data_IF_961283308815
#
_entry.id   IF_961283308815
#
_cell.length_a   1.000
_cell.length_b   1.000
_cell.length_c   1.000
_cell.angle_alpha   90.00
_cell.angle_beta   90.00
_cell.angle_gamma   90.00
#
_symmetry.space_group_name_H-M   'P 1'
#
loop_
_entity.id
_entity.type
_entity.pdbx_description
1 polymer ?
#
# COMPACT_ATOMS: atom_id res chain seq x y z
N UNK A 1 -22.42 -7.98 -10.82
CA UNK A 1 -22.88 -7.01 -10.07
C UNK A 1 -23.86 -6.39 -10.50
N UNK A 2 -23.96 -5.77 -11.98
CA UNK A 2 -25.34 -4.83 -12.82
C UNK A 2 -26.30 -5.98 -12.63
N UNK A 3 -26.85 -7.42 -12.28
CA UNK A 3 -28.08 -8.37 -12.56
C UNK A 3 -28.51 -8.06 -11.16
N UNK A 4 -27.44 -8.17 -10.36
CA UNK A 4 -27.86 -8.58 -8.67
C UNK A 4 -28.44 -7.18 -8.57
N UNK A 5 -27.79 -5.33 -8.37
CA UNK A 5 -28.28 -4.19 -8.18
C UNK A 5 -27.75 -3.74 -7.53
N UNK A 6 -26.79 -4.33 -6.99
CA UNK A 6 -25.71 -3.74 -5.32
C UNK A 6 -23.87 -3.85 -5.93
N UNK A 7 -23.14 -3.43 -5.29
CA UNK A 7 -22.14 -3.47 -5.18
C UNK A 7 -21.92 -4.19 -3.67
N UNK A 8 -20.66 -5.60 -4.07
CA UNK A 8 -20.14 -5.97 -2.57
C UNK A 8 -19.16 -5.38 -2.46
N UNK A 9 -18.98 -4.74 -1.57
CA UNK A 9 -17.35 -3.74 -0.43
C UNK A 9 -17.03 -4.38 0.29
N UNK A 10 -15.57 -4.89 0.42
CA UNK A 10 -15.09 -5.17 1.04
C UNK A 10 -14.00 -4.35 1.85
N UNK A 11 -13.95 -4.14 3.45
CA UNK A 11 -14.08 -2.81 4.08
C UNK A 11 -13.03 -3.63 5.56
N UNK A 12 -12.25 -3.05 5.96
CA UNK A 12 -11.82 -3.07 7.30
C UNK A 12 -12.76 -3.59 8.42
N UNK A 13 -12.79 -4.40 9.51
CA UNK A 13 -13.94 -4.12 10.46
C UNK A 13 -13.81 -2.88 11.05
N UNK A 14 -12.76 -2.38 12.04
CA UNK A 14 -12.76 -1.39 12.49
C UNK A 14 -11.35 -0.27 12.14
N UNK A 15 -11.58 0.59 11.68
CA UNK A 15 -10.44 1.39 11.29
C UNK A 15 -11.46 3.07 11.63
N UNK A 16 -10.66 3.24 11.97
CA UNK A 16 -11.45 4.91 12.58
C UNK A 16 -10.90 6.03 11.52
N UNK A 17 -11.48 6.78 11.01
CA UNK A 17 -11.75 7.81 9.84
C UNK A 17 -11.84 6.87 8.67
N UNK A 18 -11.81 5.93 8.60
CA UNK A 18 -12.12 4.73 6.98
C UNK A 18 -12.88 4.06 7.09
N UNK A 19 -13.32 3.21 7.66
CA UNK A 19 -14.51 2.69 8.04
C UNK A 19 -14.31 1.83 9.51
N UNK A 20 -15.71 2.25 10.00
CA UNK A 20 -16.07 2.12 11.03
C UNK A 20 -17.73 1.81 11.31
N UNK A 21 -17.82 0.71 11.62
CA UNK A 21 -19.76 0.39 12.67
C UNK A 21 -20.11 1.53 13.49
N UNK A 22 -20.84 1.82 13.15
CA UNK A 22 -22.33 3.17 14.01
C UNK A 22 -22.82 2.11 15.55
N UNK A 23 -23.27 2.95 15.98
CA UNK A 23 -24.15 2.37 17.11
C UNK A 23 -25.77 1.76 15.95
N UNK A 24 -26.13 2.17 14.98
CA UNK A 24 -26.88 1.76 14.22
C UNK A 24 -26.65 0.96 13.11
N UNK A 25 -25.53 -0.10 13.99
CA UNK A 25 -25.14 -1.24 12.43
C UNK A 25 -25.04 -0.88 10.86
N UNK A 26 -24.71 0.46 10.52
CA UNK A 26 -24.07 1.40 9.44
C UNK A 26 -22.40 1.35 9.55
N UNK A 27 -21.91 1.15 8.73
CA UNK A 27 -20.67 1.95 8.11
C UNK A 27 -20.04 2.96 8.24
N UNK A 28 -19.37 3.38 8.60
CA UNK A 28 -19.12 5.21 8.43
C UNK A 28 -17.82 4.89 7.96
N UNK A 29 -17.04 6.36 7.30
CA UNK A 29 -15.56 6.16 7.00
C UNK A 29 -15.33 6.27 5.51
N UNK A 30 -13.85 7.21 5.09
CA UNK A 30 -13.64 7.41 4.16
C UNK A 30 -13.67 6.43 3.16
N UNK A 31 -13.32 4.72 3.23
CA UNK A 31 -13.19 3.46 2.45
C UNK A 31 -15.24 3.54 2.40
N UNK A 32 -15.46 3.82 2.99
CA UNK A 32 -17.46 3.51 2.72
C UNK A 32 -17.79 4.51 1.87
N UNK A 33 -17.32 5.86 1.96
CA UNK A 33 -17.27 6.82 0.80
C UNK A 33 -17.20 6.54 -0.15
N UNK A 34 -16.05 5.78 -0.33
CA UNK A 34 -15.38 5.62 -2.07
C UNK A 34 -16.30 4.52 -2.22
N UNK A 35 -16.98 3.11 -1.85
CA UNK A 35 -18.02 2.85 -1.84
C UNK A 35 -19.28 3.33 -2.49
N UNK A 36 -19.50 4.12 -1.86
CA UNK A 36 -20.79 5.04 -1.65
C UNK A 36 -21.24 5.46 -2.83
N UNK A 37 -19.40 6.23 -3.09
CA UNK A 37 -19.76 7.24 -4.70
C UNK A 37 -19.07 6.07 -6.03
N UNK A 38 -18.94 4.70 -5.86
CA UNK A 38 -18.93 3.60 -7.51
C UNK A 38 -20.01 3.43 -6.93
N UNK A 39 -20.92 3.35 -5.93
CA UNK A 39 -22.68 2.48 -6.00
C UNK A 39 -23.32 3.74 -6.55
N UNK A 40 -23.12 5.02 -6.21
CA UNK A 40 -23.94 6.11 -6.90
C UNK A 40 -23.94 6.18 -8.43
N UNK A 41 -22.60 6.25 -9.01
CA UNK A 41 -22.32 6.13 -10.51
C UNK A 41 -22.70 4.89 -11.29
N UNK A 42 -22.89 3.73 -10.76
CA UNK A 42 -23.32 2.93 -11.16
C UNK A 42 -24.56 2.57 -10.67
N UNK A 43 -25.44 2.93 -10.05
CA UNK A 43 -27.12 2.37 -9.52
C UNK A 43 -27.76 3.67 -9.73
N UNK A 44 -27.50 4.56 -9.89
CA UNK A 44 -26.96 6.33 -9.63
C UNK A 44 -28.13 6.42 -8.07
N UNK A 45 -27.73 5.30 -7.07
CA UNK A 45 -27.85 5.34 -5.82
C UNK A 45 -27.10 4.72 -4.71
N UNK A 46 -26.51 5.57 -3.91
CA UNK A 46 -25.57 5.30 -2.84
C UNK A 46 -25.24 4.32 -2.11
N UNK A 47 -26.66 4.05 -1.98
CA UNK A 47 -27.24 2.92 -0.64
C UNK A 47 -27.08 1.49 -1.19
N UNK A 48 -26.83 1.27 -2.87
CA UNK A 48 -26.94 0.04 -3.02
C UNK A 48 -25.31 -0.67 -2.94
N UNK A 49 -25.18 -1.03 -1.77
CA UNK A 49 -23.76 -1.90 -1.18
C UNK A 49 -24.31 -2.81 -0.39
N UNK A 50 -23.86 -3.85 -0.51
CA UNK A 50 -23.64 -4.90 0.83
C UNK A 50 -22.52 -4.86 1.11
N UNK A 51 -21.56 -4.65 2.36
CA UNK A 51 -20.86 -4.42 2.93
C UNK A 51 -20.01 -6.06 3.70
N UNK A 52 -19.32 -6.08 3.25
CA UNK A 52 -18.22 -7.54 4.02
C UNK A 52 -16.98 -6.74 4.50
N UNK A 53 -17.17 -7.12 5.78
CA UNK A 53 -16.04 -6.55 6.49
C UNK A 53 -14.75 -8.13 6.37
N UNK A 54 -13.41 -7.91 6.23
CA UNK A 54 -12.49 -8.92 6.19
C UNK A 54 -11.49 -8.20 6.87
N UNK A 55 -10.31 -9.15 6.77
CA UNK A 55 -8.81 -8.93 7.16
C UNK A 55 -8.40 -8.77 6.42
N UNK A 56 -6.97 -7.91 5.70
CA UNK A 56 -6.11 -7.88 5.29
C UNK A 56 -5.46 -9.30 4.21
N UNK A 57 -5.37 -10.11 5.42
CA UNK A 57 -4.83 -11.64 4.15
C UNK A 57 -6.07 -12.25 3.31
N UNK A 58 -6.97 -11.70 3.83
CA UNK A 58 -7.98 -12.38 3.09
C UNK A 58 -8.34 -11.34 1.94
N UNK A 59 -8.52 -10.01 1.46
CA UNK A 59 -8.84 -9.03 1.07
C UNK A 59 -8.56 -9.64 -0.48
N UNK A 60 -7.40 -10.08 -0.97
CA UNK A 60 -6.69 -10.44 -1.98
C UNK A 60 -7.55 -11.33 -2.62
N UNK A 61 -7.97 -12.99 -1.72
CA UNK A 61 -8.44 -13.53 -2.42
C UNK A 61 -10.07 -13.70 -2.42
N UNK A 62 -10.56 -12.83 -1.47
CA UNK A 62 -11.92 -12.15 -1.80
C UNK A 62 -12.15 -11.88 -2.93
N UNK A 63 -11.24 -10.55 -3.01
CA UNK A 63 -11.67 -9.74 -4.60
C UNK A 63 -11.35 -10.95 -5.64
N UNK A 64 -10.37 -11.73 -5.68
CA UNK A 64 -10.12 -12.50 -6.98
C UNK A 64 -10.98 -13.71 -7.03
N UNK A 65 -11.58 -13.99 -6.30
CA UNK A 65 -13.01 -15.27 -6.38
C UNK A 65 -14.34 -14.24 -6.62
N UNK A 66 -13.97 -13.31 -6.28
CA UNK A 66 -15.28 -12.25 -6.17
C UNK A 66 -16.54 -12.82 -5.51
N UNK A 67 -15.97 -13.14 -3.97
CA UNK A 67 -16.46 -12.77 -2.50
C UNK A 67 -17.17 -11.14 -2.50
N UNK A 68 -16.24 -10.42 -2.96
CA UNK A 68 -16.49 -9.29 -2.94
C UNK A 68 -16.18 -8.57 -4.36
N UNK A 69 -16.93 -7.10 -4.77
CA UNK A 69 -16.69 -6.95 -6.41
C UNK A 69 -15.32 -6.03 -5.70
N UNK A 70 -15.54 -5.16 -5.26
CA UNK A 70 -14.04 -4.31 -4.82
C UNK A 70 -13.75 -4.30 -3.05
N UNK A 71 -12.51 -4.41 -3.03
CA UNK A 71 -12.02 -3.94 -1.95
C UNK A 71 -11.70 -2.37 -1.69
N UNK A 72 -11.76 -1.64 -0.33
CA UNK A 72 -11.68 -0.44 -0.20
C UNK A 72 -10.89 -0.64 1.43
N UNK A 73 -9.47 -1.01 1.54
CA UNK A 73 -8.82 -0.80 2.59
C UNK A 73 -7.59 0.01 2.93
N UNK A 74 -7.14 0.58 2.43
CA UNK A 74 -6.08 1.48 2.44
C UNK A 74 -5.00 0.74 1.58
N UNK A 75 -4.99 -0.36 0.70
CA UNK A 75 -4.17 -1.05 0.40
C UNK A 75 -2.84 -0.51 -0.31
N UNK A 76 -1.86 -0.50 -0.02
CA UNK A 76 -0.39 -0.27 -1.01
C UNK A 76 -0.78 -0.87 -2.42
N UNK A 77 -0.27 0.01 -3.54
CA UNK A 77 -0.60 -0.93 -5.11
C UNK A 77 1.02 -0.92 -4.92
N UNK A 78 1.85 -2.15 -5.18
CA UNK A 78 3.01 -2.72 -5.68
C UNK A 78 3.24 -3.21 -7.18
N UNK A 79 4.07 -3.70 -7.27
CA UNK A 79 4.25 -4.05 -8.69
C UNK A 79 4.00 -5.89 -8.50
N UNK A 80 4.97 -6.22 -7.22
CA UNK A 80 5.05 -7.38 -6.82
C UNK A 80 3.27 -7.71 -6.75
N UNK A 81 2.49 -7.42 -6.51
CA UNK A 81 0.77 -7.60 -5.79
C UNK A 81 0.43 -7.62 -6.98
N UNK A 82 0.35 -6.89 -7.83
CA UNK A 82 -0.07 -6.70 -9.33
C UNK A 82 0.06 -7.64 -10.14
N UNK A 83 1.49 -8.43 -10.18
CA UNK A 83 1.88 -9.16 -10.88
C UNK A 83 1.65 -10.70 -10.64
N UNK A 84 0.89 -11.06 -9.34
CA UNK A 84 1.03 -12.36 -8.65
C UNK A 84 -0.48 -12.84 -7.87
N UNK A 85 -1.24 -11.54 -7.33
CA UNK A 85 -2.56 -12.07 -7.05
C UNK A 85 -3.55 -11.84 -7.54
N UNK A 86 -3.26 -12.25 -8.92
CA UNK A 86 -4.14 -12.36 -9.60
C UNK A 86 -5.76 -10.89 -9.76
N UNK A 87 -5.14 -9.99 -9.02
CA UNK A 87 -6.69 -8.75 -9.34
C UNK A 87 -5.28 -7.61 -9.99
N UNK A 88 -6.36 -6.64 -10.03
CA UNK A 88 -6.32 -5.48 -10.48
C UNK A 88 -6.44 -4.05 -9.67
N UNK A 89 -5.74 -3.34 -9.72
CA UNK A 89 -5.67 -2.13 -8.84
C UNK A 89 -6.49 -0.85 -9.21
N UNK A 90 -7.38 -0.05 -8.74
CA UNK A 90 -7.76 1.15 -9.59
C UNK A 90 -6.66 1.82 -9.37
N UNK A 91 -6.77 3.33 -10.12
CA UNK A 91 -5.81 4.64 -9.62
C UNK A 91 -5.74 4.45 -7.87
N UNK A 92 -4.84 5.19 -6.97
CA UNK A 92 -5.04 5.08 -5.99
C UNK A 92 -5.49 6.59 -5.31
N UNK A 93 -6.91 6.39 -4.75
CA UNK A 93 -7.27 7.01 -3.64
C UNK A 93 -6.59 7.65 -2.73
N UNK A 94 -6.03 7.25 -2.33
CA UNK A 94 -4.93 7.95 -1.06
C UNK A 94 -3.94 7.42 -1.35
N UNK A 95 -2.57 8.58 -0.91
CA UNK A 95 -1.45 8.62 -1.00
C UNK A 95 -1.01 8.52 0.44
N UNK A 96 -0.22 7.61 1.33
CA UNK A 96 -0.09 7.43 2.42
C UNK A 96 1.47 6.79 2.02
N UNK A 97 2.41 7.28 3.50
CA UNK A 97 3.85 7.00 3.19
C UNK A 97 4.14 5.40 3.39
N UNK A 98 4.62 4.63 2.64
CA UNK A 98 5.06 3.14 3.25
C UNK A 98 6.18 3.05 4.17
N UNK A 99 5.96 3.12 5.14
CA UNK A 99 7.21 3.49 6.35
C UNK A 99 7.37 2.06 6.92
N UNK A 100 7.92 0.89 6.28
CA UNK A 100 8.89 0.10 6.44
C UNK A 100 9.93 -0.17 5.88
N UNK A 101 11.02 0.46 6.56
CA UNK A 101 12.66 -0.09 6.02
C UNK A 101 12.98 0.57 4.66
N UNK A 102 12.43 1.14 3.70
CA UNK A 102 13.15 1.39 2.27
C UNK A 102 14.31 2.34 2.31
N UNK A 103 14.67 3.11 2.90
CA UNK A 103 16.07 4.14 3.37
C UNK A 103 16.42 4.53 4.31
N UNK A 104 17.84 4.20 4.50
CA UNK A 104 18.97 4.07 5.59
C UNK A 104 19.81 5.20 5.31
N UNK A 105 20.06 6.26 6.42
CA UNK A 105 21.39 6.74 6.34
C UNK A 105 22.16 6.07 7.08
N UNK A 106 23.76 5.67 6.52
CA UNK A 106 24.77 5.29 7.53
C UNK A 106 25.83 6.24 7.32
N UNK A 107 26.97 5.99 8.24
CA UNK A 107 28.02 6.43 8.75
C UNK A 107 29.10 5.16 7.70
N UNK A 108 28.76 4.20 8.19
CA UNK A 108 30.08 3.07 8.18
C UNK A 108 29.43 2.14 7.24
N UNK A 109 29.45 0.53 7.48
CA UNK A 109 28.92 -0.40 6.66
C UNK A 109 27.39 -0.17 6.19
N UNK A 110 27.27 0.17 4.98
CA UNK A 110 25.92 -0.26 4.10
C UNK A 110 25.73 -1.59 4.08
N UNK A 111 26.47 -2.44 3.97
CA UNK A 111 26.08 -4.36 3.86
C UNK A 111 25.18 -4.54 5.24
N UNK A 112 25.14 -4.33 5.94
CA UNK A 112 24.46 -4.20 7.20
C UNK A 112 23.36 -4.05 7.83
N UNK A 113 23.18 -2.90 6.99
CA UNK A 113 21.68 -2.22 7.12
C UNK A 113 20.20 -2.70 6.62
N UNK A 114 19.59 -2.94 7.73
CA UNK A 114 17.80 -3.68 7.26
C UNK A 114 17.37 -2.54 5.75
N UNK A 115 17.67 -1.61 5.81
CA UNK A 115 17.36 -0.83 4.65
C UNK A 115 17.39 -1.18 3.18
N UNK A 116 16.42 -1.25 2.45
CA UNK A 116 16.49 -1.63 0.86
C UNK A 116 17.70 -0.78 0.34
N UNK A 117 17.79 0.49 0.38
CA UNK A 117 18.46 1.80 -0.25
C UNK A 117 19.08 2.63 1.05
N UNK A 118 20.54 2.22 0.67
CA UNK A 118 21.34 2.58 1.93
C UNK A 118 21.96 4.00 1.33
N UNK A 119 21.97 5.46 1.75
CA UNK A 119 23.18 6.08 1.68
C UNK A 119 23.92 6.24 3.03
N UNK A 120 25.76 6.16 2.28
CA UNK A 120 26.69 6.47 3.23
C UNK A 120 26.99 7.81 3.20
N UNK A 121 26.60 8.65 4.06
CA UNK A 121 27.13 9.86 3.93
C UNK A 121 28.87 10.42 4.52
N UNK A 122 29.59 9.43 4.89
CA UNK A 122 30.64 9.70 4.64
C UNK A 122 31.28 9.79 3.17
N UNK A 123 30.77 9.13 2.80
CA UNK A 123 31.22 8.96 1.04
C UNK A 123 30.36 9.23 -0.39
N UNK A 124 28.94 9.51 0.63
CA UNK A 124 28.19 10.13 -0.79
C UNK A 124 27.85 8.63 -1.27
N UNK A 125 28.06 7.51 -1.26
CA UNK A 125 27.57 6.20 -1.74
C UNK A 125 26.17 5.94 -1.43
N UNK A 126 25.27 5.36 -2.67
CA UNK A 126 23.92 4.76 -2.90
C UNK A 126 24.21 3.16 -2.97
N UNK A 127 23.72 2.86 -1.94
CA UNK A 127 23.47 1.08 -2.04
C UNK A 127 22.28 0.56 -2.33
N UNK A 128 22.07 -0.50 -3.09
CA UNK A 128 20.65 -1.21 -3.25
C UNK A 128 21.13 -2.62 -2.10
N UNK A 129 20.63 -2.62 -1.05
CA UNK A 129 20.97 -3.64 -0.21
C UNK A 129 19.66 -4.60 -0.21
N UNK A 130 19.30 -6.16 -0.95
CA UNK A 130 18.60 -6.86 -1.04
C UNK A 130 18.66 -7.83 0.02
N UNK A 131 19.49 -8.00 0.53
CA UNK A 131 20.02 -8.97 2.06
C UNK A 131 19.50 -8.27 3.44
N UNK A 132 18.95 -6.88 3.55
CA UNK A 132 18.48 -6.47 4.63
C UNK A 132 19.34 -6.40 5.51
N UNK A 133 19.44 -6.62 7.19
CA UNK A 133 20.40 -6.86 7.88
C UNK A 133 21.44 -8.08 7.94
N UNK A 134 21.53 -9.33 6.84
CA UNK A 134 22.76 -9.84 6.31
C UNK A 134 23.61 -9.33 5.57
N UNK A 135 24.88 -10.31 6.51
CA UNK A 135 26.48 -9.01 5.61
C UNK A 135 26.11 -9.52 3.87
N UNK A 136 26.20 -8.51 3.50
CA UNK A 136 26.62 -8.23 2.08
C UNK A 136 25.26 -7.22 1.65
N UNK A 137 25.05 -7.40 0.35
CA UNK A 137 23.95 -6.56 -0.61
C UNK A 137 23.52 -7.50 -1.69
N UNK A 138 24.00 -8.75 -1.04
CA UNK A 138 22.45 -9.77 -2.22
C UNK A 138 23.51 -10.15 -3.54
N UNK A 139 22.47 -9.69 -4.30
CA UNK A 139 22.56 -9.21 -5.95
C UNK A 139 22.72 -7.54 -6.29
N UNK A 140 22.29 -6.89 -5.27
CA UNK A 140 22.72 -5.44 -4.51
C UNK A 140 23.73 -4.98 -4.93
N UNK A 141 24.02 -3.97 -4.69
CA UNK A 141 25.45 -2.77 -4.49
C UNK A 141 25.47 -1.40 -4.38
N UNK A 142 27.12 -1.00 -4.53
CA UNK A 142 26.73 0.33 -4.96
C UNK A 142 26.25 0.82 -6.44
N UNK A 143 24.91 1.55 -6.19
CA UNK A 143 24.70 1.66 -7.59
C UNK A 143 24.48 3.41 -8.22
N UNK A 144 24.92 4.38 -7.22
CA UNK A 144 25.26 6.10 -7.69
C UNK A 144 25.99 6.52 -6.28
N UNK A 145 26.65 7.73 -6.75
CA UNK A 145 27.39 8.24 -5.97
C UNK A 145 26.97 10.06 -5.67
N UNK A 146 26.45 10.25 -4.97
CA UNK A 146 26.58 11.63 -4.31
C UNK A 146 27.41 12.69 -4.59
N UNK A 147 27.56 13.27 -5.48
CA UNK A 147 28.79 14.21 -5.47
C UNK A 147 28.79 15.54 -4.52
N UNK A 148 29.90 16.07 -3.51
CA UNK A 148 29.55 16.66 -2.21
C UNK A 148 28.61 16.27 -1.26
N UNK A 149 28.78 14.97 -1.16
CA UNK A 149 28.07 14.49 0.05
C UNK A 149 26.78 15.42 0.75
N UNK A 150 25.63 15.37 0.11
CA UNK A 150 24.29 16.33 0.34
C UNK A 150 24.09 15.45 1.45
N UNK A 151 22.93 15.90 2.38
CA UNK A 151 22.75 15.79 3.70
C UNK A 151 21.22 15.52 2.60
N UNK A 152 20.99 14.06 2.38
CA UNK A 152 19.96 13.94 2.03
C UNK A 152 19.22 12.99 3.31
N UNK A 153 17.65 12.73 2.97
CA UNK A 153 16.64 12.11 3.69
C UNK A 153 15.86 10.89 2.55
N UNK A 154 14.71 10.11 3.35
CA UNK A 154 14.27 9.18 3.01
C UNK A 154 13.44 9.77 2.03
N UNK A 155 12.58 11.66 2.44
CA UNK A 155 11.78 12.12 1.65
C UNK A 155 12.27 12.41 0.25
N UNK A 156 13.54 13.08 -0.11
CA UNK A 156 14.47 12.99 -1.15
C UNK A 156 13.63 12.38 -2.31
N UNK A 157 13.68 11.25 -2.19
CA UNK A 157 13.09 9.69 -2.81
C UNK A 157 11.81 9.91 -3.23
N UNK A 158 11.55 9.92 -4.58
CA UNK A 158 10.00 9.50 -4.70
C UNK A 158 10.16 8.12 -5.43
N UNK A 159 9.99 7.19 -4.74
CA UNK A 159 9.80 5.65 -5.48
C UNK A 159 8.67 5.33 -5.72
N UNK A 160 8.61 5.26 -6.99
CA UNK A 160 7.10 4.73 -7.76
C UNK A 160 7.16 3.54 -8.47
#
# INVERSE_FOLDING_TARGET
MKDRGYLKLGLPGNNPGFAVETENEEFAGFDVDLGKAIAAALFEDPSKLEITEQLFPSAFNNTGNGVVDVSAMGITHNLLRDATLGIDFSPSYLYTGQIETEFAIVTNNAATSEALIVYNSNDGKLFYNENGSEPGFGKGGEFAVLAGQPAISGDDFLIR
#
